data_IF_520650568474
#
_entry.id   IF_520650568474
#
_cell.length_a   1.000
_cell.length_b   1.000
_cell.length_c   1.000
_cell.angle_alpha   90.00
_cell.angle_beta   90.00
_cell.angle_gamma   90.00
#
_symmetry.space_group_name_H-M   'P 1'
#
loop_
_entity.id
_entity.type
_entity.pdbx_description
1 polymer ?
#
# COMPACT_ATOMS: atom_id res chain seq x y z
N UNK A 1 11.32 -18.15 -19.32
CA UNK A 1 12.61 -18.31 -18.63
C UNK A 1 13.10 -16.89 -17.38
N UNK A 2 12.30 -16.87 -16.04
CA UNK A 2 12.76 -15.52 -16.38
C UNK A 2 14.52 -15.97 -15.41
N UNK A 3 14.97 -14.57 -16.07
CA UNK A 3 16.68 -14.45 -16.48
C UNK A 3 17.59 -13.83 -15.54
N UNK A 4 17.49 -14.07 -13.87
CA UNK A 4 17.83 -13.43 -12.97
C UNK A 4 18.03 -14.77 -11.99
N UNK A 5 19.44 -14.36 -11.34
CA UNK A 5 19.65 -15.47 -10.36
C UNK A 5 18.93 -15.34 -8.96
N UNK A 6 18.45 -16.31 -8.96
CA UNK A 6 17.04 -16.09 -7.62
C UNK A 6 17.54 -16.38 -5.82
N UNK A 7 19.16 -16.51 -5.91
CA UNK A 7 19.67 -16.24 -5.11
C UNK A 7 19.55 -14.24 -4.44
N UNK A 8 19.86 -13.80 -5.60
CA UNK A 8 19.66 -11.92 -5.49
C UNK A 8 17.85 -11.57 -5.43
N UNK A 9 17.10 -12.86 -5.87
CA UNK A 9 16.00 -12.45 -5.56
C UNK A 9 15.02 -12.36 -4.52
N UNK A 10 15.17 -13.45 -3.86
CA UNK A 10 15.75 -13.67 -2.33
C UNK A 10 16.01 -13.34 -1.53
N UNK A 11 17.50 -12.80 -2.13
CA UNK A 11 17.89 -11.67 -1.30
C UNK A 11 16.73 -10.24 -1.07
N UNK A 12 16.34 -10.01 -2.31
CA UNK A 12 15.66 -8.46 -2.15
C UNK A 12 14.44 -8.53 -1.73
N UNK A 13 13.66 -10.02 -1.59
CA UNK A 13 12.55 -10.14 -0.84
C UNK A 13 12.83 -10.07 0.23
N UNK A 14 13.69 -10.74 1.21
CA UNK A 14 13.34 -10.37 2.71
C UNK A 14 14.65 -9.09 3.03
N UNK A 15 15.16 -8.45 2.48
CA UNK A 15 15.50 -7.00 2.90
C UNK A 15 13.64 -6.30 2.88
N UNK A 16 13.25 -6.51 1.77
CA UNK A 16 11.87 -5.74 1.92
C UNK A 16 11.03 -6.34 2.82
N UNK A 17 10.73 -7.37 3.47
CA UNK A 17 10.87 -8.02 4.65
C UNK A 17 11.32 -7.44 5.53
N UNK A 18 12.44 -7.19 5.64
CA UNK A 18 12.81 -6.12 6.88
C UNK A 18 12.76 -4.60 6.92
N UNK A 19 11.80 -4.50 6.03
CA UNK A 19 11.21 -2.43 5.55
C UNK A 19 11.68 -1.55 5.23
N UNK A 20 13.24 -2.38 4.53
CA UNK A 20 13.67 -1.64 3.64
C UNK A 20 13.54 -1.05 2.34
N UNK A 21 12.99 -0.21 1.99
CA UNK A 21 12.82 0.88 0.56
C UNK A 21 13.38 -0.13 -0.69
N UNK A 22 12.80 -0.50 -1.89
CA UNK A 22 13.19 -0.85 -2.58
C UNK A 22 14.34 -0.01 -3.75
N UNK A 23 14.96 0.87 -3.53
CA UNK A 23 15.61 2.50 -3.83
C UNK A 23 16.68 2.19 -3.66
N UNK A 24 16.78 1.78 -2.09
CA UNK A 24 18.03 1.53 -1.57
C UNK A 24 18.67 0.24 -1.55
N UNK A 25 17.68 -0.94 -1.60
CA UNK A 25 17.80 -1.74 -1.97
C UNK A 25 19.04 -2.31 -3.41
N UNK A 26 17.92 -1.35 -4.47
CA UNK A 26 18.68 -1.15 -5.69
C UNK A 26 20.03 -0.60 -5.51
N UNK A 27 20.41 0.61 -5.26
CA UNK A 27 21.26 1.08 -4.86
C UNK A 27 22.90 0.80 -4.44
N UNK A 28 22.17 -0.03 -2.76
CA UNK A 28 22.88 -1.34 -2.64
C UNK A 28 23.89 -2.17 -2.99
N UNK A 29 23.11 -3.05 -4.01
CA UNK A 29 23.00 -3.87 -4.74
C UNK A 29 24.37 -3.34 -6.24
N UNK A 30 23.83 -1.70 -6.36
CA UNK A 30 24.77 -1.46 -7.62
C UNK A 30 26.35 -1.33 -6.91
N UNK A 31 26.52 -0.77 -5.73
CA UNK A 31 27.55 -0.02 -4.84
C UNK A 31 28.22 -1.49 -4.86
N UNK A 32 27.29 -2.68 -4.65
CA UNK A 32 27.99 -3.75 -4.29
C UNK A 32 28.95 -4.28 -5.55
N UNK A 33 28.56 -3.94 -6.61
CA UNK A 33 28.97 -4.47 -7.90
C UNK A 33 28.31 -5.08 -8.85
N UNK A 34 26.71 -5.59 -8.59
CA UNK A 34 25.89 -6.28 -9.37
C UNK A 34 25.71 -5.57 -10.70
N UNK A 35 25.37 -6.28 -11.47
CA UNK A 35 24.96 -5.37 -13.01
C UNK A 35 23.61 -4.72 -13.00
N UNK A 36 23.58 -3.58 -13.43
CA UNK A 36 22.72 -2.85 -13.80
C UNK A 36 21.10 -3.69 -14.37
N UNK A 37 21.34 -4.47 -14.93
CA UNK A 37 20.47 -4.77 -15.90
C UNK A 37 20.03 -5.80 -15.23
N UNK A 38 20.78 -7.12 -14.43
CA UNK A 38 20.43 -7.63 -13.70
C UNK A 38 19.34 -7.26 -12.11
N UNK A 39 19.82 -6.11 -11.78
CA UNK A 39 18.76 -5.23 -10.31
C UNK A 39 18.01 -4.62 -10.99
N UNK A 40 17.59 -3.95 -12.28
CA UNK A 40 16.64 -3.55 -12.58
C UNK A 40 15.84 -4.41 -12.75
N UNK A 41 15.69 -5.71 -13.38
CA UNK A 41 15.06 -7.09 -13.78
C UNK A 41 14.35 -7.75 -12.58
N UNK A 42 15.29 -7.98 -11.48
CA UNK A 42 14.73 -8.07 -10.25
C UNK A 42 14.07 -7.32 -9.69
N UNK A 43 14.57 -5.98 -9.59
CA UNK A 43 13.51 -4.96 -8.76
C UNK A 43 11.98 -4.49 -9.62
N UNK A 44 11.84 -4.40 -11.19
CA UNK A 44 11.03 -4.60 -11.77
C UNK A 44 9.50 -5.92 -11.44
N UNK A 45 10.29 -7.23 -11.43
CA UNK A 45 9.99 -8.13 -10.69
C UNK A 45 9.04 -8.49 -9.66
N UNK A 46 10.16 -7.32 -8.84
CA UNK A 46 9.74 -7.66 -7.33
C UNK A 46 8.45 -6.34 -7.01
N UNK A 47 8.65 -5.20 -7.94
CA UNK A 47 8.31 -4.42 -8.07
C UNK A 47 6.48 -5.00 -8.38
N UNK A 48 6.72 -5.45 -9.64
CA UNK A 48 5.08 -6.32 -9.75
C UNK A 48 4.40 -6.79 -8.88
N UNK A 49 5.28 -7.80 -8.26
CA UNK A 49 4.57 -8.47 -7.28
C UNK A 49 3.72 -8.51 -6.28
N UNK A 50 4.85 -7.25 -5.62
CA UNK A 50 4.45 -6.39 -4.71
C UNK A 50 2.75 -5.79 -5.06
N UNK A 51 2.57 -4.99 -5.96
CA UNK A 51 1.86 -4.52 -6.45
C UNK A 51 0.53 -5.57 -6.54
N UNK A 52 0.99 -6.87 -7.32
CA UNK A 52 -0.08 -7.62 -7.80
C UNK A 52 -0.97 -8.09 -6.28
N UNK A 53 -0.21 -8.78 -5.17
CA UNK A 53 -0.43 -8.49 -3.79
C UNK A 53 -1.35 -7.66 -3.21
N UNK A 54 -0.92 -6.63 -3.39
CA UNK A 54 -2.00 -5.25 -2.77
C UNK A 54 -2.96 -5.19 -3.96
N UNK A 55 -3.29 -5.33 -5.24
CA UNK A 55 -4.56 -5.38 -6.15
C UNK A 55 -5.35 -6.77 -5.48
N UNK A 56 -4.76 -7.79 -5.16
CA UNK A 56 -5.83 -8.81 -4.69
C UNK A 56 -5.84 -8.81 -3.21
N UNK A 57 -5.56 -8.01 -2.32
CA UNK A 57 -5.82 -7.78 -1.04
C UNK A 57 -7.01 -6.37 -1.38
N UNK A 58 -6.74 -5.47 -2.48
CA UNK A 58 -8.33 -4.26 -2.67
C UNK A 58 -9.11 -5.20 -2.93
N UNK A 59 -8.93 -5.74 -4.16
CA UNK A 59 -10.47 -6.75 -4.51
C UNK A 59 -10.74 -7.27 -3.51
N UNK A 60 -10.30 -8.11 -2.39
CA UNK A 60 -10.73 -8.91 -2.10
C UNK A 60 -11.56 -7.74 -0.49
N UNK A 61 -11.47 -6.68 -0.30
CA UNK A 61 -11.56 -5.66 0.65
C UNK A 61 -12.71 -5.25 -0.06
N UNK A 62 -12.63 -4.72 -1.05
CA UNK A 62 -13.90 -4.23 -2.07
C UNK A 62 -15.21 -5.07 -2.34
N UNK A 63 -14.60 -6.58 -2.89
CA UNK A 63 -15.66 -7.77 -2.89
C UNK A 63 -16.55 -7.89 -1.29
N UNK A 64 -15.73 -7.49 0.15
CA UNK A 64 -16.52 -7.58 1.29
C UNK A 64 -17.42 -6.18 1.72
N UNK A 65 -16.95 -5.43 0.88
CA UNK A 65 -17.98 -4.33 1.17
C UNK A 65 -17.04 -3.10 2.11
N UNK A 66 -15.86 -3.21 2.10
CA UNK A 66 -15.65 -1.65 2.59
C UNK A 66 -15.71 -1.20 1.93
N UNK A 67 -15.12 0.10 2.42
CA UNK A 67 -15.04 1.58 1.98
C UNK A 67 -13.76 1.64 0.93
N UNK A 68 -12.81 2.34 -0.19
CA UNK A 68 -11.88 2.30 -0.73
C UNK A 68 -11.23 3.37 0.18
N UNK A 69 -11.72 4.31 0.82
CA UNK A 69 -11.20 5.29 1.37
C UNK A 69 -10.29 4.52 3.04
N UNK A 70 -10.93 3.92 3.47
CA UNK A 70 -10.98 2.96 4.33
C UNK A 70 -9.48 2.06 4.05
N UNK A 71 -9.80 1.12 3.02
CA UNK A 71 -8.62 0.28 2.81
C UNK A 71 -7.12 0.78 2.50
N UNK A 72 -7.22 2.18 1.81
CA UNK A 72 -6.24 2.86 1.28
C UNK A 72 -5.49 3.29 2.82
N UNK A 73 -6.46 3.95 3.83
CA UNK A 73 -5.43 3.98 4.86
C UNK A 73 -5.21 3.32 5.89
N UNK A 74 -6.18 1.85 5.33
CA UNK A 74 -4.95 0.71 5.98
C UNK A 74 -3.71 0.41 5.45
N UNK A 75 -3.49 0.06 4.32
CA UNK A 75 -2.51 0.10 3.70
C UNK A 75 -1.41 0.73 4.02
N UNK A 76 -1.79 2.16 3.65
CA UNK A 76 -0.78 3.37 4.71
C UNK A 76 -0.36 2.76 6.06
N UNK A 77 -1.42 2.50 6.96
CA UNK A 77 -0.77 2.29 7.92
C UNK A 77 -0.19 0.76 8.01
N UNK A 78 -0.21 -0.03 7.60
CA UNK A 78 0.73 -1.02 7.29
C UNK A 78 1.91 -0.68 6.88
N UNK A 79 2.71 0.72 6.38
CA UNK A 79 3.48 0.58 6.34
C UNK A 79 4.01 1.31 4.40
N UNK A 80 2.53 0.58 3.15
CA UNK A 80 3.03 0.68 2.09
C UNK A 80 3.19 2.32 1.70
N UNK A 81 3.81 2.67 0.22
CA UNK A 81 4.02 3.73 0.08
C UNK A 81 3.02 4.34 -0.49
N UNK A 82 2.28 5.30 -0.30
CA UNK A 82 1.24 6.23 -1.06
C UNK A 82 1.09 5.82 -2.43
N UNK A 83 2.17 5.99 -3.23
CA UNK A 83 2.43 6.13 -4.86
C UNK A 83 1.83 4.58 -5.35
N UNK A 84 2.17 3.28 -4.77
CA UNK A 84 2.35 1.97 -4.49
C UNK A 84 1.06 1.80 -4.44
N UNK A 85 0.30 2.32 -3.58
CA UNK A 85 -1.34 1.90 -3.22
C UNK A 85 -2.17 2.74 -4.07
N UNK A 86 -1.57 4.04 -4.93
CA UNK A 86 -2.38 4.65 -5.77
C UNK A 86 -2.76 3.89 -6.94
N UNK A 87 -1.04 3.23 -7.50
CA UNK A 87 -1.00 2.70 -8.69
C UNK A 87 -1.89 1.44 -8.29
N UNK A 88 -1.85 1.00 -7.31
CA UNK A 88 -2.60 -0.57 -6.99
C UNK A 88 -4.61 -0.13 -7.14
N UNK A 89 -4.66 1.06 -6.81
CA UNK A 89 -6.10 0.73 -6.90
C UNK A 89 -6.21 1.47 -8.29
N UNK A 90 -5.87 2.25 -9.05
CA UNK A 90 -5.80 2.86 -9.89
C UNK A 90 -6.05 1.71 -11.26
N UNK A 91 -5.24 0.59 -10.95
CA UNK A 91 -5.34 -0.88 -11.42
C UNK A 91 -6.57 -1.58 -10.81
N UNK A 92 -6.80 -2.02 -9.92
CA UNK A 92 -7.73 -2.75 -9.23
C UNK A 92 -9.00 -2.33 -9.43
N UNK A 93 -9.48 -1.14 -9.58
CA UNK A 93 -10.85 -0.57 -9.76
C UNK A 93 -11.18 -0.62 -11.26
N UNK A 94 -10.84 -2.01 -11.66
CA UNK A 94 -11.21 -2.48 -12.91
C UNK A 94 -12.89 -3.07 -12.47
N UNK A 95 -13.71 -2.23 -12.46
CA UNK A 95 -15.26 -2.54 -11.90
C UNK A 95 -15.47 -4.61 -12.35
N UNK A 96 -14.93 -4.64 -11.95
CA UNK A 96 -15.65 -6.69 -11.93
C UNK A 96 -17.19 -6.48 -12.35
N UNK A 97 -16.89 -6.88 -13.77
CA UNK A 97 -18.75 -7.16 -14.29
C UNK A 97 -19.49 -8.21 -13.63
N UNK A 98 -19.27 -8.31 -12.53
CA UNK A 98 -20.13 -8.52 -11.59
C UNK A 98 -21.52 -8.21 -12.41
N UNK A 99 -21.90 -9.31 -13.46
CA UNK A 99 -23.23 -8.89 -14.52
C UNK A 99 -23.95 -9.88 -13.00
N UNK A 100 -24.55 -8.44 -12.67
CA UNK A 100 -25.55 -9.09 -11.29
C UNK A 100 -26.14 -10.10 -11.53
N UNK A 101 -26.13 -11.67 -10.38
CA UNK A 101 -26.61 -12.76 -10.74
C UNK A 101 -28.25 -12.19 -10.72
N UNK A 102 -28.81 -11.35 -10.65
CA UNK A 102 -30.08 -10.80 -11.27
C UNK A 102 -30.05 -10.28 -12.82
N UNK A 103 -29.37 -10.58 -13.69
CA UNK A 103 -29.21 -9.93 -14.63
C UNK A 103 -29.14 -11.04 -15.61
N UNK A 104 -27.92 -12.04 -15.01
CA UNK A 104 -28.24 -13.89 -15.81
C UNK A 104 -29.37 -13.79 -15.26
N UNK A 105 -30.16 -14.15 -14.17
CA UNK A 105 -31.73 -14.69 -14.10
C UNK A 105 -33.01 -14.27 -14.85
N UNK A 106 -32.38 -12.77 -15.14
CA UNK A 106 -33.17 -12.06 -15.56
C UNK A 106 -33.09 -12.87 -17.19
N UNK A 107 -32.35 -12.64 -18.20
CA UNK A 107 -31.85 -13.53 -19.08
C UNK A 107 -32.17 -14.48 -19.29
N UNK A 108 -32.25 -15.76 -18.41
CA UNK A 108 -32.89 -17.16 -18.04
C UNK A 108 -34.05 -17.05 -18.40
N UNK A 109 -35.09 -15.74 -17.12
CA UNK A 109 -36.00 -15.59 -17.55
C UNK A 109 -37.05 -15.33 -18.54
N UNK A 110 -36.21 -14.61 -19.57
CA UNK A 110 -36.29 -14.08 -20.38
C UNK A 110 -36.32 -15.57 -21.84
N UNK A 111 -35.86 -16.20 -21.88
CA UNK A 111 -35.12 -17.45 -22.79
C UNK A 111 -36.03 -18.19 -22.31
N UNK A 112 -36.40 -18.78 -20.88
CA UNK A 112 -37.54 -19.70 -20.23
C UNK A 112 -38.98 -19.05 -20.78
N UNK A 113 -39.55 -17.67 -20.89
CA UNK A 113 -40.51 -17.24 -21.39
C UNK A 113 -40.63 -17.44 -22.47
N UNK A 114 -39.50 -17.31 -23.52
CA UNK A 114 -39.74 -17.64 -24.84
C UNK A 114 -40.17 -19.07 -25.35
N UNK A 115 -39.26 -19.78 -24.23
CA UNK A 115 -39.68 -21.12 -24.84
C UNK A 115 -40.86 -21.76 -24.51
N UNK A 116 -41.34 -21.15 -22.98
CA UNK A 116 -42.74 -21.38 -23.14
C UNK A 116 -43.82 -21.16 -23.98
N UNK A 117 -43.41 -19.57 -24.39
CA UNK A 117 -44.38 -19.28 -25.87
C UNK A 117 -44.48 -20.08 -26.85
N UNK A 118 -43.26 -20.80 -26.93
CA UNK A 118 -43.32 -21.35 -28.40
C UNK A 118 -43.71 -22.86 -28.44
N UNK A 119 -44.22 -23.45 -26.93
CA UNK A 119 -44.05 -24.55 -26.77
C UNK A 119 -45.84 -24.59 -26.13
N UNK A 120 -46.42 -23.23 -25.89
CA UNK A 120 -47.86 -23.17 -25.77
C UNK A 120 -48.36 -22.69 -27.03
N UNK A 121 -49.92 -23.75 -26.96
CA UNK A 121 -50.61 -23.24 -28.27
C UNK A 121 -51.30 -22.20 -27.91
N UNK A 122 -51.10 -21.24 -29.25
CA UNK A 122 -51.54 -19.75 -29.88
C UNK A 122 -53.66 -19.69 -29.88
N UNK A 123 -53.55 -19.10 -28.26
CA UNK A 123 -54.88 -18.42 -29.28
C UNK A 123 -54.69 -17.11 -29.41
N UNK A 124 -55.26 -16.84 -30.74
CA UNK A 124 -55.42 -15.43 -31.87
C UNK A 124 -55.40 -14.45 -31.01
N UNK A 125 -54.18 -13.39 -31.00
CA UNK A 125 -54.93 -12.29 -30.36
C UNK A 125 -53.70 -10.82 -31.67
N UNK A 126 -55.06 -10.47 -32.50
CA UNK A 126 -54.63 -9.06 -33.19
C UNK A 126 -53.30 -8.43 -33.12
N UNK A 127 -51.97 -7.79 -34.11
CA UNK A 127 -51.13 -7.46 -33.58
C UNK A 127 -51.47 -5.80 -33.56
N UNK A 128 -50.31 -5.07 -32.84
CA UNK A 128 -49.72 -4.02 -32.92
C UNK A 128 -48.74 -3.67 -33.39
N UNK A 129 -48.55 -2.56 -35.04
CA UNK A 129 -47.44 -2.55 -35.26
C UNK A 129 -46.61 -0.88 -34.46
N UNK A 130 -45.26 -1.48 -34.00
CA UNK A 130 -44.56 0.31 -33.79
C UNK A 130 -43.25 -0.11 -34.42
N UNK A 131 -43.05 0.92 -35.11
CA UNK A 131 -41.66 1.77 -36.10
C UNK A 131 -40.39 1.55 -35.15
N UNK A 132 -39.50 0.78 -36.44
CA UNK A 132 -37.86 1.03 -36.20
C UNK A 132 -37.35 2.27 -36.20
N UNK A 133 -36.27 2.22 -34.83
CA UNK A 133 -35.66 3.61 -35.08
C UNK A 133 -34.15 2.86 -34.86
N UNK A 134 -33.62 3.00 -36.37
CA UNK A 134 -31.76 2.81 -36.36
C UNK A 134 -31.26 3.94 -35.85
N UNK A 135 -30.27 3.55 -34.90
CA UNK A 135 -29.33 4.38 -35.18
C UNK A 135 -27.52 3.44 -34.65
N UNK A 136 -26.97 3.27 -36.06
CA UNK A 136 -25.46 2.17 -35.87
C UNK A 136 -24.40 3.75 -35.78
N UNK A 137 -23.45 3.43 -34.73
CA UNK A 137 -22.25 3.97 -34.83
C UNK A 137 -21.59 3.43 -35.40
N UNK A 138 -21.06 3.29 -36.73
CA UNK A 138 -19.59 2.94 -36.97
C UNK A 138 -18.15 3.67 -36.39
N UNK A 139 -17.63 3.33 -35.65
CA UNK A 139 -15.99 4.09 -35.56
C UNK A 139 -15.31 3.35 -36.08
N UNK A 140 -14.38 4.13 -37.07
CA UNK A 140 -12.98 3.53 -37.75
C UNK A 140 -11.80 4.18 -37.49
N UNK A 141 -10.85 3.68 -37.74
CA UNK A 141 -9.42 4.51 -37.69
C UNK A 141 -8.52 3.58 -36.54
N UNK A 142 -8.06 2.69 -37.61
CA UNK A 142 -6.22 2.79 -38.47
C UNK A 142 -5.34 3.71 -37.55
N UNK A 143 -4.29 3.29 -37.57
CA UNK A 143 -3.27 4.11 -37.31
C UNK A 143 -2.36 3.24 -37.54
N UNK A 144 -1.41 2.64 -38.29
CA UNK A 144 -0.49 1.88 -39.22
C UNK A 144 1.10 3.10 -38.35
N UNK A 145 1.94 2.67 -37.92
CA UNK A 145 3.19 3.16 -37.97
C UNK A 145 4.37 2.02 -37.28
N UNK A 146 4.96 1.82 -39.05
CA UNK A 146 6.47 2.34 -38.72
C UNK A 146 6.93 1.27 -38.75
N UNK A 147 7.59 0.27 -39.75
CA UNK A 147 9.11 -0.40 -39.87
C UNK A 147 10.77 0.08 -39.42
N UNK A 148 11.08 -0.17 -38.73
CA UNK A 148 12.52 0.18 -38.98
C UNK A 148 13.54 -1.19 -37.98
N UNK A 149 15.34 -1.28 -38.69
CA UNK A 149 15.93 -2.02 -39.41
C UNK A 149 16.30 -2.86 -38.18
N UNK A 150 16.36 -3.93 -39.56
CA UNK A 150 17.25 -5.14 -39.02
C UNK A 150 18.78 -4.76 -38.51
N UNK A 151 19.68 -4.46 -37.43
CA UNK A 151 20.58 -4.86 -37.06
C UNK A 151 21.36 -5.97 -36.84
N UNK A 152 22.51 -6.05 -38.21
CA UNK A 152 23.37 -7.16 -38.42
C UNK A 152 23.90 -7.01 -37.04
N UNK A 153 23.93 -8.16 -35.94
CA UNK A 153 24.51 -8.59 -34.69
C UNK A 153 26.00 -9.02 -35.49
N UNK A 154 27.24 -8.56 -35.27
CA UNK A 154 28.80 -9.18 -35.08
C UNK A 154 28.06 -10.10 -33.51
N UNK A 155 29.45 -10.97 -34.55
CA UNK A 155 29.36 -12.82 -33.60
C UNK A 155 31.06 -12.05 -33.10
N UNK A 156 30.62 -12.16 -31.80
CA UNK A 156 31.62 -11.84 -30.68
C UNK A 156 31.91 -12.88 -29.91
N UNK A 157 33.47 -13.39 -30.26
CA UNK A 157 34.13 -14.43 -29.49
C UNK A 157 34.00 -14.19 -28.50
N UNK A 158 33.23 -15.85 -28.10
CA UNK A 158 33.45 -15.86 -26.28
C UNK A 158 34.76 -15.99 -25.74
N UNK A 159 35.07 -15.41 -24.96
CA UNK A 159 36.15 -15.07 -24.10
C UNK A 159 35.80 -15.97 -22.47
N UNK A 160 36.15 -17.21 -22.65
CA UNK A 160 36.05 -18.09 -21.40
C UNK A 160 35.91 -17.08 -20.50
N UNK A 161 34.98 -16.79 -19.50
CA UNK A 161 35.10 -15.77 -18.54
C UNK A 161 35.36 -16.72 -17.32
N UNK A 162 36.71 -16.82 -16.64
CA UNK A 162 37.07 -17.56 -15.25
C UNK A 162 35.73 -17.12 -14.37
N UNK A 163 35.06 -18.45 -14.15
CA UNK A 163 33.68 -18.03 -13.23
C UNK A 163 34.28 -17.63 -11.30
N UNK A 164 34.57 -16.17 -11.40
CA UNK A 164 34.09 -15.75 -9.75
C UNK A 164 33.36 -16.39 -9.02
N UNK A 165 33.44 -16.22 -8.08
CA UNK A 165 32.62 -16.84 -7.20
C UNK A 165 31.94 -15.70 -6.71
N UNK A 166 30.73 -16.12 -6.70
CA UNK A 166 29.76 -14.73 -6.69
C UNK A 166 30.19 -14.05 -5.24
N UNK A 167 30.51 -12.94 -5.05
CA UNK A 167 30.56 -11.76 -3.77
C UNK A 167 29.94 -12.42 -2.51
N UNK A 168 30.47 -13.09 -1.62
CA UNK A 168 29.83 -12.99 -0.21
C UNK A 168 28.92 -11.73 0.10
N UNK A 169 27.47 -11.86 -0.02
CA UNK A 169 26.41 -10.58 0.65
C UNK A 169 26.99 -10.09 1.78
N UNK A 170 27.02 -9.41 2.41
CA UNK A 170 27.23 -8.81 3.60
C UNK A 170 26.41 -8.85 4.12
N UNK A 171 25.80 -9.11 5.54
CA UNK A 171 25.14 -8.68 6.50
C UNK A 171 24.86 -7.28 6.72
N UNK A 172 23.75 -6.84 6.18
CA UNK A 172 23.76 -5.28 6.87
C UNK A 172 23.58 -5.03 7.76
N UNK A 173 24.13 -3.42 8.02
CA UNK A 173 24.33 -3.65 9.78
C UNK A 173 22.81 -2.94 10.09
N UNK A 174 22.40 -3.31 11.37
CA UNK A 174 20.93 -2.76 11.71
C UNK A 174 20.90 -1.46 11.87
N UNK A 175 19.65 -1.30 10.89
CA UNK A 175 19.09 -0.19 10.91
C UNK A 175 18.22 0.42 11.67
N UNK A 176 18.36 2.48 11.52
CA UNK A 176 17.60 3.36 12.13
C UNK A 176 16.12 2.70 12.47
N UNK A 177 15.64 1.85 11.45
CA UNK A 177 14.14 1.33 11.58
C UNK A 177 14.00 0.00 12.78
N UNK A 178 15.29 -0.42 12.53
CA UNK A 178 15.19 -2.06 14.07
C UNK A 178 15.37 -1.20 15.19
N UNK A 179 15.94 -0.44 15.43
CA UNK A 179 15.82 0.39 16.69
C UNK A 179 14.82 1.03 17.24
N UNK A 180 13.96 1.39 16.43
CA UNK A 180 12.44 2.07 16.83
C UNK A 180 11.33 0.66 17.34
N UNK A 181 11.92 -0.44 16.83
CA UNK A 181 10.91 -1.85 17.15
C UNK A 181 11.21 -2.21 18.57
N UNK A 182 12.55 -2.46 18.76
CA UNK A 182 12.92 -3.06 19.73
C UNK A 182 12.43 -1.99 21.51
N UNK A 183 11.86 -0.67 20.87
CA UNK A 183 11.41 0.07 21.78
C UNK A 183 10.06 -0.62 22.66
N UNK A 184 9.44 -1.48 22.17
CA UNK A 184 7.82 -1.79 22.51
C UNK A 184 8.08 -3.16 23.45
N UNK A 185 9.08 -3.71 23.66
CA UNK A 185 9.24 -5.05 24.54
C UNK A 185 9.89 -4.41 25.96
N UNK A 186 9.92 -3.76 25.72
CA UNK A 186 10.56 -3.21 27.35
C UNK A 186 9.60 -2.59 28.82
N UNK A 187 8.56 -2.82 28.66
CA UNK A 187 7.48 -2.05 29.57
C UNK A 187 7.36 -2.41 30.94
N UNK A 188 7.74 -3.33 31.34
CA UNK A 188 7.68 -4.59 32.69
C UNK A 188 8.59 -4.20 33.69
N UNK A 189 9.48 -3.39 34.19
CA UNK A 189 10.54 -3.55 35.36
C UNK A 189 11.50 -2.15 35.53
N UNK A 190 11.49 -1.60 36.22
CA UNK A 190 11.91 -0.02 36.67
C UNK A 190 12.24 0.68 35.66
N UNK A 191 10.49 1.46 34.81
CA UNK A 191 10.61 1.78 33.89
C UNK A 191 10.86 3.06 33.69
N UNK A 192 11.56 4.24 35.05
CA UNK A 192 12.20 5.53 34.87
C UNK A 192 13.48 5.33 33.64
N UNK A 193 13.96 4.56 34.01
CA UNK A 193 15.55 4.51 33.45
C UNK A 193 15.50 3.90 31.61
N UNK A 194 14.22 3.07 31.46
CA UNK A 194 13.63 2.90 29.97
C UNK A 194 13.40 3.80 29.17
N UNK A 195 12.49 4.63 30.41
CA UNK A 195 11.47 5.53 29.52
C UNK A 195 12.52 7.16 29.22
N UNK A 196 13.56 7.15 30.55
CA UNK A 196 14.81 8.08 30.24
C UNK A 196 16.04 7.69 28.62
N UNK A 197 16.10 6.53 28.69
CA UNK A 197 16.80 6.00 27.29
C UNK A 197 16.39 5.92 26.14
N UNK A 198 14.51 5.91 26.68
CA UNK A 198 13.91 5.80 24.41
C UNK A 198 13.60 7.17 24.52
N UNK A 199 13.66 8.44 25.55
CA UNK A 199 13.53 10.03 24.97
C UNK A 199 14.79 9.90 24.90
N UNK A 200 15.78 9.61 24.92
CA UNK A 200 17.13 9.69 24.47
C UNK A 200 17.20 9.70 23.11
N UNK A 201 16.72 8.15 23.16
CA UNK A 201 16.77 7.81 21.60
C UNK A 201 16.04 8.68 20.43
N UNK A 202 14.91 9.16 21.09
CA UNK A 202 14.10 10.30 20.00
C UNK A 202 14.80 11.36 20.16
N UNK A 203 15.57 11.86 21.37
CA UNK A 203 15.57 13.46 21.23
C UNK A 203 17.18 13.61 19.98
N UNK A 204 17.67 11.93 19.68
CA UNK A 204 18.97 12.00 18.74
C UNK A 204 18.44 11.56 16.88
N UNK A 205 17.13 11.64 17.51
CA UNK A 205 16.49 10.99 15.88
C UNK A 205 16.61 12.56 14.65
N UNK A 206 17.53 12.23 13.69
CA UNK A 206 18.04 13.50 12.73
C UNK A 206 16.37 14.11 12.34
N UNK A 207 15.63 12.97 11.82
CA UNK A 207 14.49 13.74 11.15
C UNK A 207 13.60 13.99 11.90
N UNK A 208 12.97 15.00 12.20
CA UNK A 208 12.13 15.77 13.18
C UNK A 208 10.70 14.90 12.58
N UNK A 209 9.93 14.49 11.25
CA UNK A 209 8.57 13.88 11.55
C UNK A 209 9.15 12.44 12.17
N UNK A 210 10.28 11.95 12.63
CA UNK A 210 10.05 10.64 13.01
C UNK A 210 10.19 11.19 14.24
N UNK A 211 11.31 11.65 14.91
CA UNK A 211 11.21 12.68 16.29
C UNK A 211 9.86 12.47 16.66
N UNK A 212 9.30 13.24 16.00
CA UNK A 212 7.39 13.60 16.43
C UNK A 212 6.81 12.32 16.94
N UNK A 213 6.60 11.28 15.70
CA UNK A 213 5.86 10.20 16.10
C UNK A 213 6.70 9.53 16.84
N UNK A 214 7.97 9.58 17.46
CA UNK A 214 8.46 8.59 18.56
C UNK A 214 7.95 9.44 19.40
N UNK A 215 7.84 10.54 19.76
CA UNK A 215 7.42 11.39 21.03
C UNK A 215 6.41 11.03 21.44
N UNK A 216 5.36 11.12 19.80
CA UNK A 216 3.50 10.54 20.56
C UNK A 216 3.34 9.24 20.71
N UNK A 217 4.30 8.29 20.27
CA UNK A 217 3.80 7.18 20.61
C UNK A 217 4.89 6.42 22.20
N UNK A 218 5.87 7.35 22.88
CA UNK A 218 6.44 7.41 24.02
C UNK A 218 4.98 8.06 25.22
N UNK A 219 4.50 9.14 24.28
CA UNK A 219 3.63 10.14 25.51
C UNK A 219 2.15 8.79 25.65
N UNK A 220 1.87 8.10 24.81
CA UNK A 220 1.14 7.15 24.78
C UNK A 220 1.18 5.74 25.32
N UNK A 221 2.60 5.38 25.68
CA UNK A 221 2.94 4.05 25.92
C UNK A 221 3.17 4.92 27.85
N UNK A 222 3.67 5.82 27.90
CA UNK A 222 4.09 6.36 29.41
C UNK A 222 3.15 7.02 29.83
N UNK A 223 1.64 7.26 29.56
CA UNK A 223 0.95 8.73 29.43
C UNK A 223 1.36 9.80 30.14
N UNK A 224 2.24 10.67 29.88
CA UNK A 224 3.27 11.53 30.28
C UNK A 224 3.04 12.22 28.91
N UNK A 225 2.04 13.46 29.52
CA UNK A 225 1.40 14.48 28.64
C UNK A 225 2.65 15.24 28.39
N UNK A 226 3.75 15.44 29.35
CA UNK A 226 4.93 16.46 28.86
C UNK A 226 5.66 15.85 27.70
N UNK A 227 5.74 14.70 27.15
CA UNK A 227 6.87 14.51 25.95
C UNK A 227 5.84 14.90 24.81
N UNK A 228 4.63 14.98 24.90
CA UNK A 228 4.16 15.82 23.42
C UNK A 228 4.35 17.60 23.62
N UNK A 229 5.24 18.23 24.36
CA UNK A 229 5.68 19.28 24.29
C UNK A 229 6.68 19.47 23.63
N UNK A 230 7.50 18.33 22.94
CA UNK A 230 8.86 17.92 22.66
C UNK A 230 8.41 17.85 20.86
N UNK A 231 7.33 17.43 20.45
CA UNK A 231 6.62 17.40 19.37
C UNK A 231 6.99 19.29 18.68
N UNK A 232 7.33 18.88 17.41
CA UNK A 232 7.50 20.10 16.41
C UNK A 232 6.36 20.76 15.77
N UNK A 233 5.94 19.44 15.11
CA UNK A 233 4.54 19.91 14.44
C UNK A 233 3.43 20.28 15.53
N UNK A 234 2.63 21.45 14.98
CA UNK A 234 1.50 21.75 16.11
C UNK A 234 0.83 20.98 16.06
N UNK A 235 0.04 20.15 14.50
CA UNK A 235 -1.16 19.49 14.42
C UNK A 235 -0.92 18.26 15.64
N UNK A 236 0.41 17.40 15.21
CA UNK A 236 0.66 16.15 16.11
C UNK A 236 0.73 16.40 17.48
N UNK A 237 1.30 17.68 17.96
CA UNK A 237 1.24 17.80 19.07
C UNK A 237 -0.06 17.84 19.93
N UNK A 238 -1.01 18.75 19.45
CA UNK A 238 -2.38 19.30 19.69
C UNK A 238 -2.82 17.49 19.75
N UNK A 239 -2.88 16.64 18.78
CA UNK A 239 -3.61 15.73 18.73
C UNK A 239 -2.50 14.43 19.85
N UNK A 240 -1.53 14.80 19.79
CA UNK A 240 -0.94 13.92 21.33
C UNK A 240 -1.52 14.43 22.80
N UNK A 241 -1.76 15.43 22.75
CA UNK A 241 -2.48 16.05 23.96
C UNK A 241 -3.95 15.91 24.17
N UNK A 242 -4.51 15.49 22.94
CA UNK A 242 -6.13 15.46 23.03
C UNK A 242 -5.77 13.72 23.44
N UNK A 243 -5.20 13.02 22.80
CA UNK A 243 -5.34 11.24 23.29
C UNK A 243 -4.74 11.08 24.55
N UNK A 244 -3.75 11.99 24.93
CA UNK A 244 -3.46 11.63 26.20
C UNK A 244 -4.19 12.18 27.65
N UNK A 245 -5.06 13.18 27.25
CA UNK A 245 -6.35 13.51 27.76
C UNK A 245 -7.02 12.22 28.38
N UNK A 246 -7.61 11.85 27.09
CA UNK A 246 -8.54 10.70 26.99
C UNK A 246 -7.76 9.31 27.66
N UNK A 247 -6.85 9.21 27.62
CA UNK A 247 -6.04 8.00 28.57
C UNK A 247 -5.99 8.18 29.57
N UNK A 248 -5.69 9.50 29.89
CA UNK A 248 -5.14 9.54 31.45
C UNK A 248 -6.43 10.23 31.91
N UNK A 249 -7.84 10.52 31.90
CA UNK A 249 -8.82 10.93 32.15
C UNK A 249 -8.39 12.50 32.63
N UNK A 250 -7.87 13.35 32.42
CA UNK A 250 -7.29 14.81 32.73
C UNK A 250 -7.81 15.49 32.06
N UNK A 251 -8.67 16.01 31.93
CA UNK A 251 -9.54 17.57 31.35
C UNK A 251 -8.27 18.48 31.64
N UNK A 252 -7.51 18.89 32.42
CA UNK A 252 -6.72 19.82 32.59
C UNK A 252 -5.43 19.93 31.29
N UNK A 253 -5.34 18.62 30.23
CA UNK A 253 -3.94 18.25 29.56
C UNK A 253 -4.69 19.02 28.50
N UNK A 254 -6.34 18.83 28.21
CA UNK A 254 -6.94 19.92 27.34
C UNK A 254 -6.77 21.11 26.94
N UNK A 255 -6.27 21.81 27.97
CA UNK A 255 -6.06 23.44 27.76
C UNK A 255 -5.02 23.88 27.30
N UNK A 256 -3.79 22.62 27.15
CA UNK A 256 -2.43 23.02 26.16
C UNK A 256 -3.10 22.55 24.81
N UNK A 257 -3.95 22.13 24.73
CA UNK A 257 -3.93 22.08 23.07
C UNK A 257 -4.30 23.64 22.23
N UNK A 258 -3.92 23.89 21.36
CA UNK A 258 -3.99 25.42 20.42
C UNK A 258 -4.97 25.48 19.78
N UNK A 259 -5.08 24.53 18.98
CA UNK A 259 -6.09 24.82 18.19
C UNK A 259 -7.50 24.67 18.68
N UNK A 260 -8.55 25.52 18.69
CA UNK A 260 -9.36 25.71 19.51
C UNK A 260 -10.94 24.15 19.45
N UNK A 261 -10.73 24.02 18.18
CA UNK A 261 -11.78 23.04 17.61
C UNK A 261 -11.23 21.55 18.44
N UNK A 262 -9.90 21.52 18.00
CA UNK A 262 -9.54 20.11 18.97
C UNK A 262 -9.89 20.28 20.13
N UNK A 263 -9.19 21.40 20.89
CA UNK A 263 -9.65 21.72 22.60
C UNK A 263 -11.02 21.30 22.50
N UNK A 264 -11.86 21.94 21.94
CA UNK A 264 -13.41 22.22 22.31
C UNK A 264 -13.90 20.37 22.38
N UNK A 265 -13.30 20.12 21.64
CA UNK A 265 -13.80 18.14 21.36
C UNK A 265 -12.90 17.48 22.17
N UNK A 266 -11.88 17.88 22.72
CA UNK A 266 -11.36 17.03 23.44
C UNK A 266 -11.99 17.05 25.41
N UNK A 267 -12.70 18.54 25.41
CA UNK A 267 -13.23 18.58 26.27
C UNK A 267 -14.68 18.21 26.63
N UNK A 268 -15.25 17.59 25.54
CA UNK A 268 -16.75 17.01 25.20
C UNK A 268 -16.69 15.47 25.62
N UNK A 269 -15.26 15.03 25.57
CA UNK A 269 -15.72 13.72 26.36
C UNK A 269 -15.82 13.26 27.74
N UNK A 270 -17.00 12.73 28.14
CA UNK A 270 -17.32 12.88 29.53
C UNK A 270 -16.93 11.25 29.56
N UNK A 271 -15.55 11.71 30.74
CA UNK A 271 -15.00 11.28 31.11
C UNK A 271 -15.80 9.89 32.24
N UNK A 272 -16.53 9.23 31.83
CA UNK A 272 -17.11 8.35 32.57
C UNK A 272 -16.87 6.99 33.12
#
# INVERSE_FOLDING_TARGET
MMDYDPALMDYVQNQIRKGYSLDYIKNFLLDQGYDSSQVGKIAEAVEHDRLDSIKSYINQEINAGYNINDIRARLLSYGYQPEEVDKAMKSGAKKSTNIPVIAVIAVLIIIGGILYFIVSPSDDTPGVSFDEGDDEQELDSEDDVGIAPVVDIEEEEETEQEQETPPEIPEPEETEFDRVEKVYEVINASQDEKIMRAVQMCENTANEIYKDACFDQLSKATRDHSLCLKISDLQQRDQCFKRTAIYTQNENICEEISDPALKSECMMYDYA
#
